data_IF_968942340463
#
_entry.id   IF_968942340463
#
_cell.length_a   1.000
_cell.length_b   1.000
_cell.length_c   1.000
_cell.angle_alpha   90.00
_cell.angle_beta   90.00
_cell.angle_gamma   90.00
#
_symmetry.space_group_name_H-M   'P 1'
#
loop_
_entity.id
_entity.type
_entity.pdbx_description
1 polymer ?
#
# COMPACT_ATOMS: atom_id res chain seq x y z
N UNK A 1 -16.50 -48.14 -29.73
CA UNK A 1 -16.26 -47.45 -28.43
C UNK A 1 -16.02 -45.99 -28.60
N UNK A 2 -16.28 -45.15 -28.80
CA UNK A 2 -15.81 -43.96 -29.32
C UNK A 2 -16.10 -42.73 -28.18
N UNK A 3 -15.21 -41.92 -27.70
CA UNK A 3 -15.33 -41.01 -27.02
C UNK A 3 -16.08 -39.76 -27.43
N UNK A 4 -17.08 -39.18 -26.96
CA UNK A 4 -17.91 -38.05 -27.72
C UNK A 4 -16.95 -36.94 -26.70
N UNK A 5 -16.15 -36.30 -27.41
CA UNK A 5 -15.57 -34.61 -27.04
C UNK A 5 -16.90 -33.63 -27.12
N UNK A 6 -17.27 -33.56 -25.85
CA UNK A 6 -18.29 -31.90 -25.71
C UNK A 6 -18.02 -30.92 -24.86
N UNK A 7 -16.96 -29.66 -25.77
CA UNK A 7 -16.64 -28.64 -25.47
C UNK A 7 -17.72 -27.71 -26.08
N UNK A 8 -18.30 -26.69 -25.08
CA UNK A 8 -19.40 -26.07 -25.33
C UNK A 8 -18.87 -24.58 -26.44
N UNK A 9 -19.06 -24.45 -26.87
CA UNK A 9 -18.79 -23.18 -28.11
C UNK A 9 -19.14 -21.96 -27.59
N UNK A 10 -18.47 -21.16 -27.16
CA UNK A 10 -18.59 -19.77 -26.44
C UNK A 10 -19.11 -18.54 -27.49
N UNK A 11 -20.31 -18.62 -27.44
CA UNK A 11 -21.12 -17.66 -28.63
C UNK A 11 -20.24 -16.53 -28.56
N UNK A 12 -19.82 -16.25 -29.52
CA UNK A 12 -19.39 -14.45 -29.34
C UNK A 12 -20.76 -13.45 -29.56
N UNK A 13 -21.51 -12.55 -28.61
CA UNK A 13 -22.27 -11.60 -28.82
C UNK A 13 -22.36 -10.96 -27.87
N UNK A 14 -22.53 -9.76 -28.20
CA UNK A 14 -22.41 -8.01 -27.48
C UNK A 14 -22.04 -7.74 -26.50
N UNK A 15 -20.22 -7.51 -26.52
CA UNK A 15 -19.90 -6.61 -25.84
C UNK A 15 -20.09 -4.85 -26.36
N UNK A 16 -20.88 -4.70 -27.53
CA UNK A 16 -21.58 -3.07 -27.19
C UNK A 16 -23.03 -2.86 -26.91
N UNK A 17 -23.63 -3.77 -26.29
CA UNK A 17 -24.84 -3.57 -25.18
C UNK A 17 -24.44 -2.82 -24.11
N UNK A 18 -23.49 -3.68 -23.34
CA UNK A 18 -23.56 -3.29 -22.23
C UNK A 18 -22.63 -2.03 -21.93
N UNK A 19 -21.91 -1.43 -23.01
CA UNK A 19 -21.56 0.35 -23.19
C UNK A 19 -22.46 1.26 -22.69
N UNK A 20 -23.68 0.94 -23.04
CA UNK A 20 -25.03 2.04 -22.43
C UNK A 20 -25.46 2.02 -21.62
N UNK A 21 -25.87 1.30 -20.65
CA UNK A 21 -26.22 1.36 -19.41
C UNK A 21 -25.21 2.19 -18.01
N UNK A 22 -24.11 2.35 -18.40
CA UNK A 22 -23.90 3.53 -17.15
C UNK A 22 -23.11 4.85 -17.87
N UNK A 23 -23.52 5.50 -19.00
CA UNK A 23 -24.25 6.84 -19.35
C UNK A 23 -25.24 7.57 -18.55
N UNK A 24 -24.91 7.71 -17.15
CA UNK A 24 -25.95 8.90 -16.53
C UNK A 24 -25.53 9.97 -17.07
N UNK A 25 -26.07 10.58 -17.98
CA UNK A 25 -25.73 12.02 -18.79
C UNK A 25 -25.64 12.89 -17.66
N UNK A 26 -24.83 13.71 -17.34
CA UNK A 26 -24.71 14.90 -16.38
C UNK A 26 -25.05 15.43 -17.15
N UNK A 27 -26.22 16.41 -17.04
CA UNK A 27 -27.20 17.10 -18.24
C UNK A 27 -26.38 18.65 -17.98
N UNK A 28 -25.31 18.95 -17.73
CA UNK A 28 -24.75 20.48 -17.77
C UNK A 28 -23.35 19.96 -18.23
N UNK A 29 -22.41 19.18 -18.55
CA UNK A 29 -21.20 18.84 -18.94
C UNK A 29 -19.75 19.67 -17.68
N UNK A 30 -20.22 19.71 -16.86
CA UNK A 30 -19.58 20.46 -16.14
C UNK A 30 -18.88 19.05 -15.18
N UNK A 31 -17.37 19.47 -15.77
CA UNK A 31 -16.33 18.40 -15.31
C UNK A 31 -16.39 18.79 -13.53
N UNK A 32 -17.27 16.80 -13.30
CA UNK A 32 -17.25 16.61 -12.00
C UNK A 32 -15.75 16.25 -11.44
N UNK A 33 -15.07 16.63 -10.40
CA UNK A 33 -13.60 16.19 -9.77
C UNK A 33 -14.21 14.94 -9.09
N UNK A 34 -15.65 14.84 -8.79
CA UNK A 34 -16.12 13.51 -7.70
C UNK A 34 -16.55 12.41 -8.44
N UNK A 35 -16.63 12.78 -9.82
CA UNK A 35 -17.56 11.62 -10.71
C UNK A 35 -16.42 10.92 -11.70
N UNK A 36 -15.72 11.81 -11.98
CA UNK A 36 -14.58 12.02 -13.33
C UNK A 36 -13.18 11.46 -12.57
N UNK A 37 -12.61 11.84 -11.24
CA UNK A 37 -11.12 11.18 -10.90
C UNK A 37 -10.75 9.98 -10.69
N UNK A 38 -12.02 8.89 -10.67
CA UNK A 38 -11.61 7.61 -10.19
C UNK A 38 -11.43 6.94 -11.56
N UNK A 39 -11.98 7.81 -12.62
CA UNK A 39 -11.95 7.23 -14.03
C UNK A 39 -11.07 7.29 -14.89
N UNK A 40 -10.07 7.46 -14.09
CA UNK A 40 -8.54 7.73 -14.20
C UNK A 40 -7.98 6.31 -14.86
N UNK A 41 -8.47 5.02 -14.34
CA UNK A 41 -8.50 3.95 -14.69
C UNK A 41 -9.17 3.10 -16.04
N UNK A 42 -9.91 4.14 -15.98
CA UNK A 42 -11.03 3.64 -17.40
C UNK A 42 -10.13 4.31 -18.68
N UNK A 43 -9.88 4.76 -18.42
CA UNK A 43 -8.58 5.31 -19.81
C UNK A 43 -7.30 4.71 -19.80
N UNK A 44 -7.01 3.83 -19.26
CA UNK A 44 -5.96 2.57 -19.39
C UNK A 44 -6.68 1.28 -19.24
N UNK A 45 -8.22 0.89 -18.86
CA UNK A 45 -8.39 -0.51 -18.77
C UNK A 45 -8.51 -1.13 -19.74
N UNK A 46 -8.52 -0.26 -20.71
CA UNK A 46 -8.64 -1.52 -22.31
C UNK A 46 -7.64 -1.58 -22.36
N UNK A 47 -6.20 -1.30 -22.43
CA UNK A 47 -4.73 -1.68 -22.76
C UNK A 47 -4.46 -2.94 -22.20
N UNK A 48 -4.77 -2.65 -20.55
CA UNK A 48 -4.18 -3.82 -19.66
C UNK A 48 -5.56 -4.96 -19.43
N UNK A 49 -6.88 -5.10 -20.37
CA UNK A 49 -7.61 -5.90 -20.46
C UNK A 49 -6.94 -6.85 -21.39
N UNK A 50 -6.52 -6.29 -22.51
CA UNK A 50 -5.92 -6.97 -23.76
C UNK A 50 -4.62 -7.44 -23.53
N UNK A 51 -3.52 -6.88 -22.12
CA UNK A 51 -2.54 -7.25 -22.18
C UNK A 51 -2.68 -8.83 -21.03
N UNK A 52 -3.73 -8.69 -20.29
CA UNK A 52 -4.42 -10.06 -19.21
C UNK A 52 -4.55 -10.85 -20.22
N UNK A 53 -5.83 -10.72 -21.16
CA UNK A 53 -6.43 -11.80 -21.98
C UNK A 53 -5.27 -12.54 -22.68
N UNK A 54 -4.31 -12.11 -23.31
CA UNK A 54 -3.15 -13.11 -23.75
C UNK A 54 -2.35 -13.82 -22.89
N UNK A 55 -2.46 -13.65 -21.50
CA UNK A 55 -2.11 -14.52 -20.16
C UNK A 55 -2.03 -15.81 -20.16
N UNK A 56 -1.84 -16.84 -19.66
CA UNK A 56 -2.48 -17.96 -19.00
C UNK A 56 -2.85 -17.73 -17.55
N UNK A 57 -3.82 -17.64 -17.23
CA UNK A 57 -4.65 -17.89 -15.89
C UNK A 57 -3.80 -17.84 -14.71
N UNK A 58 -2.71 -18.65 -15.06
CA UNK A 58 -2.08 -19.00 -13.72
C UNK A 58 -0.28 -17.49 -13.85
N UNK A 59 -0.21 -17.44 -15.16
CA UNK A 59 0.65 -16.06 -14.72
C UNK A 59 -0.03 -14.73 -14.15
N UNK A 60 -1.58 -14.59 -14.50
CA UNK A 60 -1.90 -13.44 -13.91
C UNK A 60 -2.56 -13.94 -12.93
N UNK A 61 -2.54 -15.10 -12.00
CA UNK A 61 -2.56 -15.35 -10.67
C UNK A 61 -1.60 -14.90 -9.89
N UNK A 62 -0.34 -15.32 -10.46
CA UNK A 62 1.18 -15.44 -9.72
C UNK A 62 1.07 -13.62 -9.27
N UNK A 63 1.36 -12.88 -11.07
CA UNK A 63 1.32 -11.32 -10.76
C UNK A 63 0.55 -10.69 -9.53
N UNK A 64 -0.87 -10.95 -9.87
CA UNK A 64 -1.90 -10.51 -8.73
C UNK A 64 -1.34 -10.56 -7.11
N UNK A 65 -0.69 -12.19 -7.13
CA UNK A 65 -0.07 -12.11 -6.03
C UNK A 65 1.11 -11.89 -5.50
N UNK A 66 1.91 -11.84 -6.41
CA UNK A 66 3.29 -11.06 -6.31
C UNK A 66 3.09 -9.35 -5.70
N UNK A 67 1.86 -8.78 -6.36
CA UNK A 67 1.56 -7.54 -6.22
C UNK A 67 0.57 -6.95 -4.66
N UNK A 68 -0.13 -8.32 -4.53
CA UNK A 68 -0.38 -8.26 -3.01
C UNK A 68 0.40 -8.30 -2.17
N UNK A 69 1.79 -9.25 -2.05
CA UNK A 69 2.62 -9.23 -1.25
C UNK A 69 3.38 -8.16 -1.17
N UNK A 70 3.60 -7.75 -2.67
CA UNK A 70 4.47 -6.31 -2.56
C UNK A 70 4.09 -5.00 -2.07
N UNK A 71 2.79 -4.89 -2.33
CA UNK A 71 1.82 -3.70 -1.45
C UNK A 71 1.72 -4.14 -0.39
N UNK A 72 1.26 -5.30 0.96
CA UNK A 72 1.69 -5.75 2.11
C UNK A 72 3.15 -5.24 2.58
N UNK A 73 3.79 -5.78 1.80
CA UNK A 73 5.09 -5.65 2.22
C UNK A 73 5.70 -3.86 2.36
N UNK A 74 5.40 -2.87 1.30
CA UNK A 74 5.79 -1.82 1.64
C UNK A 74 4.82 -0.88 2.39
N UNK A 75 3.68 -1.24 2.03
CA UNK A 75 2.61 -0.05 3.13
C UNK A 75 3.20 -0.28 4.41
N UNK A 76 3.79 -1.15 4.96
CA UNK A 76 4.52 -1.20 6.70
C UNK A 76 5.84 -0.19 6.52
N UNK A 77 6.16 0.52 5.66
CA UNK A 77 7.27 1.54 6.18
C UNK A 77 8.24 0.81 5.92
N UNK A 78 8.65 -0.61 6.60
CA UNK A 78 9.94 -1.19 6.64
C UNK A 78 10.90 -1.32 5.72
N UNK A 79 10.67 -1.21 4.40
CA UNK A 79 11.66 -0.70 3.23
C UNK A 79 12.40 0.50 3.14
N UNK A 80 11.77 1.35 4.18
CA UNK A 80 12.88 2.49 4.41
C UNK A 80 14.15 2.69 5.08
N UNK A 81 13.95 1.34 6.70
CA UNK A 81 15.17 1.15 7.02
C UNK A 81 15.85 -0.03 6.35
N UNK A 82 15.55 -0.87 5.57
CA UNK A 82 16.16 -1.48 4.68
C UNK A 82 16.92 -1.05 3.56
N UNK A 83 16.60 -0.03 2.87
CA UNK A 83 17.14 1.02 2.01
C UNK A 83 18.38 1.53 2.39
N UNK A 84 18.06 2.29 3.79
CA UNK A 84 19.64 2.83 4.71
C UNK A 84 20.32 1.88 4.80
N UNK A 85 20.05 0.48 5.35
CA UNK A 85 21.11 -0.43 5.53
C UNK A 85 22.04 -0.88 4.33
N UNK A 86 20.89 -1.07 3.71
CA UNK A 86 21.82 -1.26 1.89
C UNK A 86 22.53 -0.30 1.42
N UNK A 87 22.41 0.88 1.87
CA UNK A 87 22.85 1.60 1.13
C UNK A 87 24.52 1.86 1.58
N UNK A 88 24.25 1.99 3.15
CA UNK A 88 25.50 1.72 4.27
C UNK A 88 26.12 0.60 3.55
N UNK A 89 25.50 -0.63 3.63
CA UNK A 89 26.47 -1.71 3.00
C UNK A 89 27.43 -1.47 1.78
N UNK A 90 26.55 -0.78 0.84
CA UNK A 90 27.25 -0.50 -0.30
C UNK A 90 28.44 0.70 -0.39
N UNK A 91 28.37 1.57 0.62
CA UNK A 91 29.29 2.29 0.69
C UNK A 91 30.50 2.19 1.36
N UNK A 92 30.07 1.05 2.18
CA UNK A 92 31.54 0.47 3.13
C UNK A 92 31.70 1.22 4.18
N UNK A 93 30.67 2.53 4.36
CA UNK A 93 30.83 3.40 5.68
C UNK A 93 30.33 2.27 7.45
N UNK A 94 31.03 1.44 7.70
CA UNK A 94 30.75 1.33 9.41
C UNK A 94 31.13 2.10 9.85
N UNK A 95 30.73 2.68 10.97
CA UNK A 95 30.67 3.65 11.88
C UNK A 95 31.91 4.76 11.81
N UNK A 96 31.80 6.05 11.52
CA UNK A 96 32.62 7.16 12.56
C UNK A 96 32.15 7.73 13.50
N UNK A 97 32.83 6.99 14.35
CA UNK A 97 32.93 7.53 16.15
C UNK A 97 33.15 9.14 16.03
N UNK A 98 32.49 10.05 15.77
CA UNK A 98 32.40 11.58 15.65
C UNK A 98 32.16 11.94 17.36
N UNK A 99 33.22 12.76 17.97
CA UNK A 99 33.49 13.01 19.00
C UNK A 99 31.87 14.55 18.81
N UNK A 100 31.32 14.86 19.44
CA UNK A 100 30.82 16.08 19.40
C UNK A 100 30.90 17.27 20.70
N UNK A 101 31.54 17.93 21.46
CA UNK A 101 31.87 18.82 21.90
C UNK A 101 30.28 20.41 21.67
N UNK A 102 29.87 20.53 22.40
CA UNK A 102 29.16 22.15 22.45
C UNK A 102 27.79 21.82 22.37
N UNK A 103 27.05 22.33 22.80
CA UNK A 103 25.48 22.87 22.93
C UNK A 103 25.63 24.00 21.66
N UNK A 104 24.86 24.19 20.20
CA UNK A 104 24.52 25.50 20.53
C UNK A 104 23.22 25.12 19.26
N UNK A 105 22.33 25.82 19.02
CA UNK A 105 20.78 26.06 18.08
C UNK A 105 20.48 24.71 17.35
N UNK A 106 19.51 24.96 17.29
CA UNK A 106 18.65 23.76 16.62
C UNK A 106 18.12 23.95 15.16
N UNK A 107 19.85 23.73 14.30
CA UNK A 107 19.70 23.36 13.23
C UNK A 107 20.25 22.12 12.21
N UNK A 108 19.50 21.90 11.35
CA UNK A 108 19.71 20.28 10.62
C UNK A 108 21.00 19.79 10.65
N UNK A 109 22.13 20.68 10.79
CA UNK A 109 23.69 19.90 11.03
C UNK A 109 23.75 19.69 12.33
N UNK A 110 23.21 20.37 13.42
CA UNK A 110 23.13 19.99 15.03
C UNK A 110 22.08 19.10 15.22
N UNK A 111 21.48 18.87 14.30
CA UNK A 111 20.24 17.18 14.75
C UNK A 111 21.01 16.42 13.78
N UNK A 112 21.92 16.47 13.49
CA UNK A 112 22.29 15.02 12.48
C UNK A 112 21.37 14.75 11.84
N UNK A 113 20.62 15.45 10.65
CA UNK A 113 19.17 15.12 10.12
C UNK A 113 20.20 16.08 8.60
N UNK A 114 21.58 15.32 8.02
CA UNK A 114 21.38 15.70 6.62
C UNK A 114 20.68 15.37 5.69
N UNK A 115 20.54 15.85 4.78
CA UNK A 115 20.06 15.07 3.15
C UNK A 115 18.91 14.21 3.47
N UNK A 116 17.65 15.29 4.61
CA UNK A 116 16.37 15.00 4.51
C UNK A 116 15.45 15.05 3.70
N UNK A 117 15.84 16.51 3.09
CA UNK A 117 15.08 16.42 1.65
C UNK A 117 14.63 15.68 0.40
N UNK A 118 16.23 14.69 0.66
CA UNK A 118 16.41 13.75 -0.30
C UNK A 118 15.50 12.26 -0.12
N UNK A 119 15.32 12.14 1.63
CA UNK A 119 14.72 11.13 1.85
C UNK A 119 13.30 11.08 2.07
N UNK A 120 12.82 13.01 2.22
CA UNK A 120 11.46 12.98 2.31
C UNK A 120 10.93 12.48 1.26
N UNK A 121 11.65 13.66 0.09
CA UNK A 121 10.94 13.12 -1.14
C UNK A 121 11.44 11.87 -1.82
N UNK A 122 11.99 11.62 -1.63
CA UNK A 122 12.39 9.71 -2.43
C UNK A 122 11.22 8.45 -1.32
N UNK A 123 11.11 8.98 0.20
CA UNK A 123 9.89 8.48 0.79
C UNK A 123 8.74 8.85 -0.27
N UNK A 124 8.00 9.93 -0.39
CA UNK A 124 7.18 10.33 -0.91
C UNK A 124 6.98 9.92 -2.25
N UNK A 125 7.39 9.90 -3.21
CA UNK A 125 7.31 9.37 -4.34
C UNK A 125 7.30 7.92 -4.34
N UNK A 126 8.16 6.78 -3.27
CA UNK A 126 7.83 5.40 -3.45
C UNK A 126 6.73 5.47 -2.52
N UNK A 127 6.31 5.98 -1.89
CA UNK A 127 4.94 5.60 -0.77
C UNK A 127 3.76 5.47 -2.43
N UNK A 128 3.52 6.64 -2.38
CA UNK A 128 2.93 7.36 -3.38
C UNK A 128 2.45 5.91 -4.84
N UNK A 129 4.13 6.10 -5.59
CA UNK A 129 4.33 5.09 -7.12
C UNK A 129 3.90 3.37 -6.02
N UNK A 130 4.10 2.76 -4.88
CA UNK A 130 3.25 2.05 -4.65
C UNK A 130 1.74 1.55 -4.19
N UNK A 131 1.58 2.94 -3.85
CA UNK A 131 0.19 3.00 -3.25
C UNK A 131 -0.63 3.55 -4.93
N UNK A 132 -0.49 3.85 -5.45
CA UNK A 132 -1.42 4.19 -6.83
C UNK A 132 -0.84 2.93 -7.73
N UNK A 133 -0.08 2.83 -8.37
CA UNK A 133 0.60 1.85 -9.14
C UNK A 133 0.01 0.52 -9.11
N UNK A 134 0.64 -0.25 -7.43
CA UNK A 134 0.66 -1.53 -7.43
C UNK A 134 -0.83 -1.55 -6.88
N UNK A 135 -1.18 -0.79 -5.69
CA UNK A 135 -3.27 -0.44 -5.02
C UNK A 135 -4.01 -0.63 -6.48
N UNK A 136 -3.77 0.90 -7.16
CA UNK A 136 -4.35 0.87 -8.38
C UNK A 136 -4.93 -0.19 -9.02
N UNK A 137 -3.37 -1.13 -9.41
CA UNK A 137 -3.50 -2.41 -10.48
C UNK A 137 -4.27 -3.51 -9.40
N UNK A 138 -4.31 -3.75 -8.18
CA UNK A 138 -4.81 -4.33 -7.54
C UNK A 138 -6.37 -4.38 -7.75
N UNK A 139 -6.46 -3.12 -7.10
CA UNK A 139 -8.12 -2.44 -7.35
C UNK A 139 -8.72 -2.73 -8.62
N UNK A 140 -8.04 -2.05 -9.90
CA UNK A 140 -8.55 -3.11 -11.15
C UNK A 140 -8.54 -4.41 -11.42
N UNK A 141 -7.73 -5.15 -10.97
CA UNK A 141 -7.72 -6.57 -10.98
C UNK A 141 -8.64 -7.01 -10.20
N UNK A 142 -9.10 -6.79 -9.42
CA UNK A 142 -10.06 -7.52 -8.18
C UNK A 142 -11.18 -6.77 -8.44
N UNK A 143 -11.69 -5.05 -8.47
CA UNK A 143 -12.71 -5.00 -8.55
C UNK A 143 -13.50 -4.50 -9.88
N UNK A 144 -12.91 -4.43 -10.98
CA UNK A 144 -13.03 -4.14 -12.59
C UNK A 144 -13.51 -5.63 -12.93
N UNK A 145 -11.45 -6.26 -13.27
CA UNK A 145 -11.86 -6.96 -14.04
C UNK A 145 -12.25 -8.21 -13.73
N UNK A 146 -12.20 -8.39 -12.45
CA UNK A 146 -12.79 -9.52 -12.03
C UNK A 146 -14.17 -9.73 -10.96
N UNK A 147 -14.92 -8.50 -11.03
CA UNK A 147 -15.77 -8.52 -10.17
C UNK A 147 -17.15 -9.52 -10.62
N UNK A 148 -17.19 -9.68 -12.10
CA UNK A 148 -17.87 -11.17 -12.12
C UNK A 148 -18.08 -12.43 -11.50
N UNK A 149 -16.57 -12.58 -11.26
CA UNK A 149 -15.77 -13.56 -10.60
C UNK A 149 -15.85 -13.06 -9.10
N UNK A 150 -16.38 -11.99 -7.91
CA UNK A 150 -16.55 -11.70 -7.21
C UNK A 150 -16.63 -12.82 -5.92
N UNK A 151 -17.89 -14.03 -6.07
CA UNK A 151 -17.81 -15.10 -5.00
C UNK A 151 -16.22 -16.23 -4.96
N UNK A 152 -15.79 -15.55 -5.86
CA UNK A 152 -14.43 -17.09 -5.67
C UNK A 152 -13.49 -15.94 -4.92
N UNK A 153 -13.50 -14.82 -4.70
CA UNK A 153 -12.33 -13.59 -3.93
C UNK A 153 -12.94 -13.10 -3.23
N UNK A 154 -14.01 -12.84 -2.79
CA UNK A 154 -14.39 -11.88 -2.00
C UNK A 154 -15.81 -12.85 -0.72
N UNK A 155 -15.45 -12.35 0.32
CA UNK A 155 -16.06 -12.83 1.85
C UNK A 155 -17.47 -12.33 1.66
N UNK A 156 -17.68 -11.24 1.56
CA UNK A 156 -19.31 -10.50 0.72
C UNK A 156 -19.48 -10.43 -0.40
N UNK A 157 -19.70 -11.51 -1.14
CA UNK A 157 -19.67 -11.13 -2.53
C UNK A 157 -20.42 -9.59 -3.53
N UNK A 158 -21.86 -9.67 -2.58
CA UNK A 158 -23.13 -8.83 -2.73
C UNK A 158 -22.98 -7.59 -2.66
N UNK A 159 -22.02 -7.26 -1.98
CA UNK A 159 -21.60 -5.99 -1.19
C UNK A 159 -20.83 -5.24 -1.68
N UNK A 160 -20.89 -4.15 -2.14
CA UNK A 160 -19.94 -3.00 -2.65
C UNK A 160 -19.91 -1.59 -2.10
N UNK A 161 -18.49 -1.17 -2.22
CA UNK A 161 -18.19 0.32 -1.84
C UNK A 161 -19.08 1.17 -2.83
N UNK A 162 -19.62 2.56 -2.19
CA UNK A 162 -19.97 3.26 -3.45
C UNK A 162 -18.90 4.18 -4.14
N UNK A 163 -18.78 4.58 -5.27
CA UNK A 163 -18.00 5.27 -5.62
C UNK A 163 -17.51 6.53 -4.78
N UNK A 164 -18.39 7.25 -4.22
CA UNK A 164 -18.07 8.45 -3.27
C UNK A 164 -17.66 7.93 -1.75
N UNK A 165 -17.66 7.08 -1.41
CA UNK A 165 -17.18 6.01 -0.54
C UNK A 165 -15.58 5.63 -0.76
N UNK A 166 -15.59 5.16 -1.52
CA UNK A 166 -14.05 4.36 -2.32
C UNK A 166 -13.31 5.85 -2.19
N UNK A 167 -13.47 6.93 -3.31
CA UNK A 167 -13.27 8.35 -2.95
C UNK A 167 -12.37 8.56 -1.90
N UNK A 168 -13.28 8.46 -0.81
CA UNK A 168 -12.68 9.09 0.19
C UNK A 168 -11.82 8.53 0.84
N UNK A 169 -12.06 7.26 0.84
CA UNK A 169 -11.22 5.79 1.39
C UNK A 169 -9.84 6.54 0.67
N UNK A 170 -9.53 6.55 -0.91
CA UNK A 170 -8.41 6.92 -1.57
C UNK A 170 -7.85 7.98 -0.76
N UNK A 171 -8.96 9.33 -0.52
CA UNK A 171 -8.25 10.48 -0.10
C UNK A 171 -7.93 10.55 1.02
N UNK A 172 -8.59 10.23 2.03
CA UNK A 172 -7.95 9.76 3.48
C UNK A 172 -6.43 9.19 3.76
N UNK A 173 -6.76 7.48 2.88
CA UNK A 173 -5.65 6.59 2.89
C UNK A 173 -3.91 7.64 2.26
N UNK A 174 -4.44 8.53 1.77
CA UNK A 174 -3.50 9.14 0.59
C UNK A 174 -3.07 9.99 1.57
N UNK A 175 -3.97 11.05 2.84
CA UNK A 175 -3.63 11.98 3.47
C UNK A 175 -2.18 11.32 4.93
N UNK A 176 -3.00 10.26 5.11
CA UNK A 176 -2.11 9.19 6.62
C UNK A 176 -1.07 8.80 5.92
N UNK A 177 -1.05 8.25 4.19
CA UNK A 177 0.38 7.67 4.18
C UNK A 177 1.33 8.89 3.79
N UNK A 178 0.82 10.32 3.42
CA UNK A 178 2.00 11.43 3.75
C UNK A 178 2.32 11.75 5.27
N UNK A 179 1.98 11.53 5.77
CA UNK A 179 2.20 11.32 7.29
C UNK A 179 2.96 10.00 7.71
N UNK A 180 2.59 8.64 7.47
CA UNK A 180 3.33 7.92 7.68
C UNK A 180 4.60 7.59 7.04
N UNK A 181 4.77 8.19 5.77
CA UNK A 181 6.39 8.33 4.67
C UNK A 181 6.38 9.45 5.13
N UNK A 182 6.28 10.77 5.61
CA UNK A 182 6.78 11.73 6.24
C UNK A 182 7.93 11.00 7.48
N UNK A 183 6.93 10.63 8.48
CA UNK A 183 7.65 10.06 9.54
C UNK A 183 8.81 8.83 9.39
N UNK A 184 8.61 8.16 8.16
CA UNK A 184 9.41 7.08 8.04
C UNK A 184 11.07 7.74 6.92
N UNK A 185 10.51 9.07 6.52
CA UNK A 185 11.65 9.76 5.89
C UNK A 185 12.47 10.14 6.91
N UNK A 186 11.54 10.64 7.82
CA UNK A 186 12.67 11.32 9.34
C UNK A 186 13.43 10.24 10.35
N UNK A 187 12.88 9.02 10.45
CA UNK A 187 13.74 7.98 10.42
C UNK A 187 14.81 7.12 9.58
N UNK A 188 14.87 7.46 8.39
CA UNK A 188 15.26 7.24 7.32
C UNK A 188 16.66 8.07 7.30
N UNK A 189 16.64 9.00 7.92
CA UNK A 189 17.63 10.17 7.94
C UNK A 189 18.26 10.61 9.38
N UNK A 190 17.79 10.07 10.38
CA UNK A 190 18.32 9.50 11.25
C UNK A 190 18.76 8.65 11.70
N UNK A 191 18.44 7.08 11.04
CA UNK A 191 19.54 5.94 10.88
C UNK A 191 20.49 6.05 9.98
N UNK A 192 20.20 7.27 8.88
CA UNK A 192 20.89 6.85 8.03
C UNK A 192 22.97 7.84 8.81
N UNK A 193 22.43 9.12 9.76
CA UNK A 193 23.20 10.15 10.03
C UNK A 193 23.91 9.30 11.41
N UNK A 194 23.69 8.11 11.70
CA UNK A 194 24.14 7.46 12.54
C UNK A 194 24.14 7.78 14.35
N UNK A 195 23.02 8.69 14.07
CA UNK A 195 22.21 8.98 15.20
C UNK A 195 21.71 7.73 16.19
N UNK A 196 22.23 7.77 17.83
CA UNK A 196 21.63 6.74 18.66
C UNK A 196 20.82 6.11 18.05
N UNK A 197 20.93 4.89 18.01
CA UNK A 197 19.59 3.74 17.41
C UNK A 197 20.26 1.80 18.15
N UNK A 198 19.10 1.02 18.03
CA UNK A 198 19.54 -0.41 18.31
C UNK A 198 19.48 -1.33 17.15
N UNK A 199 19.39 -0.16 15.82
CA UNK A 199 20.01 -1.05 14.84
C UNK A 199 20.42 -1.95 13.81
N UNK A 200 20.55 -3.13 13.90
CA UNK A 200 21.87 -3.63 13.53
C UNK A 200 22.16 -3.60 12.18
N UNK A 201 23.11 -3.24 12.09
CA UNK A 201 23.48 -2.75 10.61
C UNK A 201 24.40 -4.16 9.84
N UNK A 202 25.21 -4.93 10.42
CA UNK A 202 25.03 -6.75 9.89
C UNK A 202 24.58 -7.49 10.49
N UNK A 203 24.59 -8.52 9.91
CA UNK A 203 23.45 -9.85 9.39
C UNK A 203 24.55 -10.78 10.79
N UNK A 204 25.48 -10.43 10.83
CA UNK A 204 26.04 -11.81 11.99
C UNK A 204 26.51 -11.43 12.76
N UNK A 205 26.39 -9.94 13.31
CA UNK A 205 26.43 -9.33 14.64
C UNK A 205 26.26 -9.96 15.85
N UNK A 206 24.93 -10.69 16.07
CA UNK A 206 24.59 -11.55 16.85
C UNK A 206 24.57 -13.11 16.71
N UNK A 207 25.25 -13.84 15.40
CA UNK A 207 25.23 -14.82 15.03
C UNK A 207 24.06 -15.27 14.23
N UNK A 208 24.34 -16.17 13.42
CA UNK A 208 23.61 -17.16 12.65
C UNK A 208 21.68 -17.71 13.40
N UNK A 209 22.51 -17.85 15.10
CA UNK A 209 20.89 -18.42 15.32
C UNK A 209 19.67 -17.60 15.77
N UNK A 210 20.56 -16.00 16.14
CA UNK A 210 19.75 -15.40 16.37
C UNK A 210 19.07 -14.34 14.97
N UNK A 211 19.79 -14.66 14.36
CA UNK A 211 19.45 -14.11 12.49
C UNK A 211 18.28 -14.84 12.38
N UNK A 212 18.26 -16.01 12.39
CA UNK A 212 16.90 -16.71 12.23
C UNK A 212 15.64 -16.50 13.24
N UNK A 213 15.94 -16.52 14.69
CA UNK A 213 14.94 -16.20 15.95
C UNK A 213 14.25 -15.02 15.33
N UNK A 214 15.35 -14.01 15.17
CA UNK A 214 14.57 -12.60 15.14
C UNK A 214 12.98 -12.64 14.36
N UNK A 215 12.87 -13.92 13.25
CA UNK A 215 11.71 -13.59 12.31
C UNK A 215 10.44 -14.19 13.09
N UNK A 216 10.32 -15.03 13.74
CA UNK A 216 9.49 -15.32 15.16
C UNK A 216 9.32 -14.64 16.04
N UNK A 217 10.20 -14.29 16.76
CA UNK A 217 10.23 -13.16 17.33
C UNK A 217 9.31 -11.31 17.13
N UNK A 218 9.86 -11.05 16.12
CA UNK A 218 9.54 -10.12 15.28
C UNK A 218 7.94 -9.82 14.89
N UNK A 219 7.73 -11.24 14.38
CA UNK A 219 6.38 -12.06 13.79
C UNK A 219 5.29 -11.73 15.04
N UNK A 220 5.79 -12.43 16.47
CA UNK A 220 5.06 -12.09 17.35
C UNK A 220 4.65 -10.95 18.03
N UNK A 221 5.92 -10.30 18.26
CA UNK A 221 6.34 -8.56 18.33
C UNK A 221 5.09 -7.96 17.74
N UNK A 222 5.05 -7.98 16.50
CA UNK A 222 3.78 -6.81 15.37
C UNK A 222 2.61 -7.73 15.59
N UNK A 223 2.53 -8.82 15.68
CA UNK A 223 0.97 -9.82 15.75
C UNK A 223 0.14 -9.28 17.03
N UNK A 224 1.14 -9.06 18.02
CA UNK A 224 0.72 -8.51 19.60
C UNK A 224 0.40 -7.72 19.51
N UNK A 225 1.21 -6.58 18.80
CA UNK A 225 1.13 -4.92 19.38
C UNK A 225 0.21 -4.51 18.15
N UNK A 226 -0.18 -4.95 16.75
CA UNK A 226 -1.11 -4.68 16.54
C UNK A 226 -2.30 -5.21 16.84
N UNK A 227 -2.52 -6.03 17.17
CA UNK A 227 -3.82 -7.27 18.34
C UNK A 227 -4.14 -5.84 19.41
N UNK A 228 -3.09 -5.12 20.25
CA UNK A 228 -3.14 -4.53 21.42
C UNK A 228 -3.92 -2.94 21.15
N UNK A 229 -3.20 -2.38 19.94
CA UNK A 229 -3.11 -1.28 19.21
C UNK A 229 -4.47 -1.01 18.84
N UNK A 230 -5.04 -2.19 17.93
CA UNK A 230 -6.31 -2.74 17.41
C UNK A 230 -7.23 -2.50 18.75
N UNK A 231 -6.97 -3.50 19.87
CA UNK A 231 -8.43 -3.55 20.77
C UNK A 231 -8.31 -2.06 21.42
N UNK A 232 -7.33 -1.44 21.29
CA UNK A 232 -7.31 -0.12 22.60
C UNK A 232 -7.87 0.69 21.66
N UNK A 233 -7.57 0.99 20.37
CA UNK A 233 -8.68 1.53 19.14
C UNK A 233 -9.97 1.80 19.83
N UNK A 234 -10.51 0.38 19.37
CA UNK A 234 -12.09 0.01 20.26
C UNK A 234 -12.51 0.45 21.25
N UNK A 235 -11.59 1.37 22.56
CA UNK A 235 -12.02 1.88 23.09
C UNK A 235 -12.91 3.21 22.83
N UNK A 236 -14.21 3.26 24.12
CA UNK A 236 -15.12 4.31 23.27
C UNK A 236 -14.98 5.35 22.91
N UNK A 237 -13.43 6.12 23.90
CA UNK A 237 -12.64 7.46 23.41
C UNK A 237 -11.73 7.43 22.05
N UNK A 238 -11.21 6.39 22.09
CA UNK A 238 -10.13 6.23 21.05
C UNK A 238 -11.33 5.77 19.75
N UNK A 239 -12.44 4.92 19.78
CA UNK A 239 -13.17 4.35 18.39
C UNK A 239 -13.88 5.91 18.02
N UNK A 240 -14.60 6.85 18.74
CA UNK A 240 -15.38 7.63 18.39
C UNK A 240 -14.42 8.73 17.61
N UNK A 241 -13.05 8.81 17.89
CA UNK A 241 -12.20 10.50 17.29
C UNK A 241 -11.39 9.22 16.91
N UNK A 242 -10.97 8.34 16.41
CA UNK A 242 -10.08 7.61 15.48
C UNK A 242 -10.31 6.80 14.98
N UNK A 243 -10.79 5.39 15.24
CA UNK A 243 -10.94 4.49 14.58
C UNK A 243 -12.51 4.03 13.75
N UNK A 244 -13.42 5.15 14.18
CA UNK A 244 -14.83 4.99 13.80
C UNK A 244 -14.72 5.07 12.06
N UNK A 245 -13.73 5.71 11.71
CA UNK A 245 -13.64 6.19 10.28
C UNK A 245 -13.09 5.02 9.49
N UNK A 246 -12.04 4.55 10.09
CA UNK A 246 -11.92 3.14 9.15
C UNK A 246 -12.99 1.82 9.37
N UNK A 247 -13.79 2.03 10.39
CA UNK A 247 -14.71 0.99 10.03
C UNK A 247 -16.20 2.08 9.10
N UNK A 248 -16.03 2.86 8.67
CA UNK A 248 -16.82 3.10 7.86
C UNK A 248 -16.94 2.40 6.53
N UNK A 249 -15.37 1.95 5.89
CA UNK A 249 -15.20 1.33 4.67
C UNK A 249 -15.51 -0.32 5.15
N UNK A 250 -16.72 -0.59 5.34
CA UNK A 250 -16.99 -2.02 5.35
C UNK A 250 -16.85 -3.09 4.72
N UNK A 251 -16.54 -2.75 3.31
CA UNK A 251 -16.30 -3.05 2.36
C UNK A 251 -15.08 -2.35 1.59
N UNK A 252 -13.88 -3.49 2.23
CA UNK A 252 -12.56 -2.94 1.94
C UNK A 252 -11.98 -3.03 0.32
N UNK A 253 -11.16 -2.14 0.23
CA UNK A 253 -10.43 -2.36 -0.80
C UNK A 253 -9.10 -2.50 -0.65
N UNK A 254 -8.07 -2.70 -1.51
CA UNK A 254 -6.83 -2.28 -1.58
C UNK A 254 -6.24 -1.06 -0.69
N UNK A 255 -7.26 0.21 -0.70
CA UNK A 255 -7.05 1.55 -0.61
C UNK A 255 -7.57 1.63 1.58
N UNK A 256 -8.21 0.70 1.24
CA UNK A 256 -8.33 0.70 3.17
C UNK A 256 -7.77 0.75 4.08
N UNK A 257 -6.89 -0.11 3.80
CA UNK A 257 -5.69 -0.22 5.01
C UNK A 257 -5.06 0.98 5.55
N UNK A 258 -4.89 2.25 4.47
CA UNK A 258 -4.47 2.88 5.04
C UNK A 258 -4.91 4.04 5.24
N UNK A 259 -6.42 4.35 4.75
CA UNK A 259 -7.62 5.16 5.29
C UNK A 259 -8.09 5.24 6.50
N UNK A 260 -6.69 5.70 7.64
CA UNK A 260 -6.88 5.11 9.18
C UNK A 260 -6.80 7.11 9.31
N UNK A 261 -7.27 7.93 10.18
CA UNK A 261 -6.96 9.44 10.05
C UNK A 261 -6.95 9.49 11.57
N UNK A 262 -6.08 10.46 12.01
CA UNK A 262 -5.34 11.00 13.05
C UNK A 262 -6.60 12.04 13.99
N UNK A 263 -7.85 12.69 12.80
CA UNK A 263 -8.44 14.27 13.35
C UNK A 263 -10.17 13.59 13.08
N UNK A 264 -10.68 13.58 14.22
CA UNK A 264 -12.43 13.85 13.94
C UNK A 264 -12.97 14.06 12.53
#
# INVERSE_FOLDING_TARGET
>A
MEAVDSRPEIANSNNNEKKADLEEKNPNGLWNPMTEGVKWIENYVDSLERFFERLPAFISTFIATFALFTFGATLRGEWVIILVTALKQLSGETHMERNSTSQEALTLENLKMSHFGSFFIGAQVLAYSIYFLIGGFLHWYFYVNRRDSAKEWKIQPDKWITPELERHEIIIGSISLFFASSFSAFLACYFYNENPSTLYYQFDEYGWIWFFLQFPVMFVYMDYTTYIMHRLYHTPWLYKNFHKLHHKYKQPTAFSVTAIHPWR
#
